data_IF_990170727654
#
_entry.id   IF_990170727654
#
_cell.length_a   1.000
_cell.length_b   1.000
_cell.length_c   1.000
_cell.angle_alpha   90.00
_cell.angle_beta   90.00
_cell.angle_gamma   90.00
#
_symmetry.space_group_name_H-M   'P 1'
#
loop_
_entity.id
_entity.type
_entity.pdbx_description
1 polymer ?
#
# COMPACT_ATOMS: atom_id res chain seq x y z
N UNK A 1 11.30 -40.41 6.85
CA UNK A 1 10.38 -39.69 6.41
C UNK A 1 10.96 -38.35 6.02
N UNK A 2 10.78 -38.57 4.76
CA UNK A 2 11.01 -37.08 3.67
C UNK A 2 10.21 -35.98 4.58
N UNK A 3 11.35 -34.96 4.96
CA UNK A 3 10.37 -33.30 5.54
C UNK A 3 9.80 -32.73 4.23
N UNK A 4 9.40 -32.42 4.34
CA UNK A 4 8.31 -31.25 3.37
C UNK A 4 9.55 -30.09 3.33
N UNK A 5 10.14 -29.55 2.51
CA UNK A 5 10.78 -28.34 2.61
C UNK A 5 9.65 -27.31 2.59
N UNK A 6 9.75 -26.96 3.79
CA UNK A 6 8.93 -25.41 3.84
C UNK A 6 8.86 -24.47 3.09
N UNK A 7 8.22 -24.20 2.04
CA UNK A 7 8.71 -23.44 0.86
C UNK A 7 9.25 -22.22 1.13
N UNK A 8 10.64 -21.98 0.51
CA UNK A 8 11.65 -20.79 0.91
C UNK A 8 10.58 -19.73 1.27
N UNK A 9 11.29 -19.19 2.78
CA UNK A 9 10.69 -18.01 3.18
C UNK A 9 10.68 -16.44 1.94
N UNK A 10 9.64 -16.52 1.24
CA UNK A 10 8.93 -15.14 0.75
C UNK A 10 9.41 -14.21 1.90
N UNK A 11 10.71 -13.58 2.19
CA UNK A 11 11.48 -12.65 2.82
C UNK A 11 10.23 -11.17 2.75
N UNK A 12 9.66 -10.90 3.61
CA UNK A 12 8.79 -10.24 4.09
C UNK A 12 9.90 -8.73 4.01
N UNK A 13 9.62 -7.92 3.17
CA UNK A 13 10.37 -6.57 3.26
C UNK A 13 9.89 -5.41 4.44
N UNK A 14 10.04 -4.89 4.75
CA UNK A 14 9.71 -3.75 5.79
C UNK A 14 9.79 -2.32 4.67
N UNK A 15 8.50 -1.51 4.40
CA UNK A 15 8.44 -0.54 3.39
C UNK A 15 7.69 0.56 4.57
N UNK A 16 8.50 1.83 4.59
CA UNK A 16 8.06 2.75 4.92
C UNK A 16 7.09 3.88 3.71
N UNK A 17 5.90 4.17 3.72
CA UNK A 17 5.52 5.49 3.44
C UNK A 17 4.97 6.55 4.05
N UNK A 18 5.71 7.85 3.40
CA UNK A 18 4.05 9.20 3.49
C UNK A 18 3.43 9.17 3.45
N UNK A 19 1.74 9.30 4.47
CA UNK A 19 0.75 9.81 4.03
C UNK A 19 0.51 10.85 3.84
N UNK A 20 -0.65 12.23 3.92
CA UNK A 20 -1.25 12.56 4.41
C UNK A 20 -2.16 12.52 5.74
N UNK A 21 -2.56 13.20 6.70
CA UNK A 21 -3.20 12.82 7.78
C UNK A 21 -4.56 12.49 7.45
N UNK A 22 -5.21 13.03 6.54
CA UNK A 22 -6.64 12.27 6.04
C UNK A 22 -6.48 11.23 5.54
N UNK A 23 -5.87 10.75 4.55
CA UNK A 23 -5.32 9.62 4.20
C UNK A 23 -5.06 8.07 5.08
N UNK A 24 -4.86 9.02 6.15
CA UNK A 24 -3.71 7.88 7.20
C UNK A 24 -5.73 7.45 8.21
N UNK A 25 -6.08 8.66 8.20
CA UNK A 25 -7.19 8.66 9.29
C UNK A 25 -8.07 7.60 8.29
N UNK A 26 -7.91 7.81 7.05
CA UNK A 26 -9.39 7.45 6.35
C UNK A 26 -9.08 5.73 5.97
N UNK A 27 -7.65 5.55 6.12
CA UNK A 27 -7.20 4.10 6.18
C UNK A 27 -6.89 3.53 7.51
N UNK A 28 -7.01 3.88 9.20
CA UNK A 28 -6.99 3.61 9.90
C UNK A 28 -8.36 3.42 10.22
N UNK A 29 -10.00 3.91 9.63
CA UNK A 29 -11.19 4.05 9.98
C UNK A 29 -11.53 2.44 9.11
N UNK A 30 -11.43 2.49 7.59
CA UNK A 30 -11.30 1.57 7.17
C UNK A 30 -10.83 0.12 7.97
N UNK A 31 -9.85 -0.32 8.39
CA UNK A 31 -9.23 -0.75 8.94
C UNK A 31 -9.57 -1.80 10.21
N UNK A 32 -10.30 -0.43 10.93
CA UNK A 32 -11.13 -0.51 12.28
C UNK A 32 -12.46 -1.05 11.44
N UNK A 33 -12.74 -0.50 10.91
CA UNK A 33 -13.98 -1.78 10.50
C UNK A 33 -14.32 -3.35 9.88
N UNK A 34 -13.21 -2.96 9.21
CA UNK A 34 -12.83 -4.79 8.74
C UNK A 34 -12.34 -5.74 9.61
N UNK A 35 -12.45 -5.41 11.45
CA UNK A 35 -11.41 -5.89 11.66
C UNK A 35 -9.35 -6.01 11.64
N UNK A 36 -9.05 -5.36 10.69
CA UNK A 36 -7.92 -5.98 9.74
C UNK A 36 -7.28 -4.86 10.68
N UNK A 37 -5.56 -4.82 9.87
CA UNK A 37 -4.33 -3.49 10.34
C UNK A 37 -4.21 -2.98 9.03
N UNK A 38 -4.17 -1.69 9.70
CA UNK A 38 -3.38 -0.67 8.58
C UNK A 38 -2.64 -0.83 7.50
N UNK A 39 -1.57 -1.42 7.79
CA UNK A 39 -0.39 -2.32 7.26
C UNK A 39 -1.16 -3.37 6.25
N UNK A 40 -2.61 -3.64 6.29
CA UNK A 40 -3.11 -5.22 5.13
C UNK A 40 -3.96 -4.21 4.38
N UNK A 41 -4.47 -3.20 4.84
CA UNK A 41 -5.26 -2.39 3.81
C UNK A 41 -4.09 -1.75 3.00
N UNK A 42 -2.60 -1.55 3.31
CA UNK A 42 -2.05 -1.07 2.55
C UNK A 42 -1.50 -1.84 1.64
N UNK A 43 -1.19 -2.78 2.01
CA UNK A 43 -0.68 -3.89 1.75
C UNK A 43 -1.87 -4.50 0.20
N UNK A 44 -3.05 -4.77 0.45
CA UNK A 44 -4.33 -5.17 -0.74
C UNK A 44 -3.85 -3.90 -1.33
N UNK A 45 -3.89 -2.60 -1.43
CA UNK A 45 -4.09 -1.67 -2.24
C UNK A 45 -3.15 -1.59 -3.26
N UNK A 46 -1.70 -1.44 -2.46
CA UNK A 46 -0.57 -1.66 -3.39
C UNK A 46 -0.58 -3.16 -4.20
N UNK A 47 -0.92 -4.11 -3.88
CA UNK A 47 -1.80 -5.57 -4.93
C UNK A 47 -2.58 -4.91 -6.00
N UNK A 48 -3.90 -4.73 -5.60
CA UNK A 48 -4.69 -4.01 -6.53
C UNK A 48 -3.75 -3.37 -7.51
N UNK A 49 -3.64 -2.05 -7.39
CA UNK A 49 -2.80 -1.16 -7.89
C UNK A 49 -1.75 -1.88 -8.93
N UNK A 50 -0.78 -2.36 -8.63
CA UNK A 50 0.23 -3.23 -9.47
C UNK A 50 -0.75 -4.12 -10.31
N UNK A 51 -1.90 -4.67 -10.04
CA UNK A 51 -2.57 -5.66 -10.66
C UNK A 51 -2.99 -5.04 -11.95
N UNK A 52 -3.81 -3.94 -12.28
CA UNK A 52 -4.86 -3.51 -12.56
C UNK A 52 -3.96 -2.22 -13.48
N UNK A 53 -2.65 -2.16 -13.53
CA UNK A 53 -1.56 -1.39 -13.89
C UNK A 53 -0.46 -2.24 -14.51
N UNK A 54 -0.91 -4.02 -14.41
CA UNK A 54 0.06 -4.56 -14.98
C UNK A 54 0.26 -4.81 -16.05
N UNK A 55 1.62 -4.73 -17.14
CA UNK A 55 1.98 -3.98 -18.58
C UNK A 55 1.97 -2.65 -18.79
N UNK A 56 1.73 -1.78 -17.90
CA UNK A 56 1.97 -0.40 -18.33
C UNK A 56 3.29 0.00 -17.75
N UNK A 57 4.04 0.02 -18.81
CA UNK A 57 5.39 0.91 -18.95
C UNK A 57 5.22 2.06 -17.82
N UNK A 58 4.17 3.02 -17.94
CA UNK A 58 4.27 4.17 -17.41
C UNK A 58 3.08 4.17 -16.59
N UNK A 59 3.30 4.96 -15.17
CA UNK A 59 2.47 4.90 -14.36
C UNK A 59 2.26 6.23 -14.50
N UNK A 60 0.59 6.70 -15.04
CA UNK A 60 -0.05 7.63 -14.90
C UNK A 60 -0.48 8.49 -13.63
N UNK A 61 0.57 8.89 -13.29
CA UNK A 61 0.85 9.75 -12.25
C UNK A 61 0.13 11.15 -12.04
N UNK A 62 -1.05 11.11 -12.35
CA UNK A 62 -1.85 12.08 -12.47
C UNK A 62 -1.60 12.75 -11.32
N UNK A 63 -1.23 13.99 -11.48
CA UNK A 63 -0.62 15.20 -11.54
C UNK A 63 -1.62 15.68 -10.37
N UNK A 64 -1.38 15.07 -9.02
CA UNK A 64 -1.87 15.65 -7.95
C UNK A 64 -0.35 16.12 -6.96
N UNK A 65 0.15 16.93 -7.69
CA UNK A 65 1.10 17.68 -7.19
C UNK A 65 1.28 19.38 -7.65
N UNK A 66 -0.01 19.90 -6.99
CA UNK A 66 -0.32 21.39 -7.12
C UNK A 66 -1.44 20.80 -5.68
N UNK A 67 -1.43 20.94 -4.24
CA UNK A 67 -2.24 22.16 -3.47
C UNK A 67 -0.80 21.94 -2.20
N UNK A 68 0.02 21.93 -1.58
CA UNK A 68 0.68 22.91 -0.81
C UNK A 68 0.95 24.56 -1.12
N UNK A 69 -0.02 25.19 -1.02
CA UNK A 69 -0.33 26.41 -0.59
C UNK A 69 0.77 27.24 0.47
N UNK A 70 1.73 27.57 -0.25
CA UNK A 70 2.89 27.99 0.61
C UNK A 70 2.34 29.90 0.43
N UNK A 71 1.03 29.97 1.33
CA UNK A 71 1.13 31.90 1.52
C UNK A 71 0.88 31.70 2.91
N UNK A 72 2.44 31.88 3.67
CA UNK A 72 1.98 33.48 4.47
C UNK A 72 3.51 33.17 4.84
#
# INVERSE_FOLDING_TARGET
>A
MARIPINADKKSVRTSVMLSEDVHSQVQALAEANQVSSAWIIRMAVQCFLNEHHGKSQLLLLRSIRQGSESQ
#
